data_IF_402823160974
#
_entry.id   IF_402823160974
#
_cell.length_a   1.000
_cell.length_b   1.000
_cell.length_c   1.000
_cell.angle_alpha   90.00
_cell.angle_beta   90.00
_cell.angle_gamma   90.00
#
_symmetry.space_group_name_H-M   'P 1'
#
loop_
_entity.id
_entity.type
_entity.pdbx_description
1 polymer ?
#
# COMPACT_ATOMS: atom_id res chain seq x y z
N UNK A 1 -5.17 -31.78 38.98
CA UNK A 1 -4.06 -31.38 40.31
C UNK A 1 -2.89 -30.79 40.05
N UNK A 2 -2.52 -30.30 39.30
CA UNK A 2 -2.34 -28.73 39.50
C UNK A 2 -1.00 -28.24 40.31
N UNK A 3 -0.03 -28.50 39.72
CA UNK A 3 1.26 -27.52 39.86
C UNK A 3 2.09 -27.32 38.41
N UNK A 4 1.84 -26.45 38.00
CA UNK A 4 1.91 -24.61 38.10
C UNK A 4 3.11 -24.15 37.80
N UNK A 5 3.21 -23.67 36.21
CA UNK A 5 4.10 -22.99 35.22
C UNK A 5 5.35 -22.45 35.68
N UNK A 6 6.67 -22.58 35.80
CA UNK A 6 7.45 -21.86 35.81
C UNK A 6 7.37 -20.32 35.66
N UNK A 7 7.09 -19.59 36.90
CA UNK A 7 7.06 -18.29 36.83
C UNK A 7 8.28 -17.57 36.35
N UNK A 8 8.52 -16.97 34.67
CA UNK A 8 9.12 -16.35 33.91
C UNK A 8 9.45 -15.54 35.31
N UNK A 9 10.53 -14.85 35.02
CA UNK A 9 11.09 -13.56 35.63
C UNK A 9 10.49 -12.45 35.47
N UNK A 10 9.96 -11.44 36.59
CA UNK A 10 9.68 -10.35 36.09
C UNK A 10 10.75 -9.82 35.09
N UNK A 11 11.98 -9.41 35.58
CA UNK A 11 12.92 -8.81 34.57
C UNK A 11 12.37 -9.51 33.18
N UNK A 12 12.52 -11.16 32.89
CA UNK A 12 12.52 -11.04 31.35
C UNK A 12 10.98 -11.10 30.60
N UNK A 13 9.98 -10.85 31.59
CA UNK A 13 8.63 -10.17 31.37
C UNK A 13 8.77 -8.49 30.85
N UNK A 14 9.33 -7.80 31.79
CA UNK A 14 9.27 -6.62 31.22
C UNK A 14 10.22 -6.55 29.71
N UNK A 15 11.16 -7.21 29.66
CA UNK A 15 12.14 -6.95 28.87
C UNK A 15 11.63 -7.33 27.75
N UNK A 16 10.73 -8.64 27.33
CA UNK A 16 9.74 -8.99 26.54
C UNK A 16 8.81 -8.10 26.44
N UNK A 17 8.30 -7.27 26.78
CA UNK A 17 7.14 -6.44 27.47
C UNK A 17 7.46 -5.08 26.70
N UNK A 18 9.09 -4.09 27.06
CA UNK A 18 9.79 -2.99 26.52
C UNK A 18 9.34 -3.85 24.86
N UNK A 19 10.29 -4.66 24.38
CA UNK A 19 10.45 -5.12 23.11
C UNK A 19 9.09 -5.06 22.11
N UNK A 20 8.25 -5.62 22.73
CA UNK A 20 7.31 -5.86 21.70
C UNK A 20 6.41 -4.59 21.73
N UNK A 21 6.18 -3.18 23.14
CA UNK A 21 6.00 -2.04 22.93
C UNK A 21 6.76 -1.23 21.92
N UNK A 22 8.06 -1.71 22.08
CA UNK A 22 9.11 -0.62 20.57
C UNK A 22 8.49 -1.62 19.46
N UNK A 23 8.20 -2.81 19.22
CA UNK A 23 7.55 -3.27 17.86
C UNK A 23 6.36 -2.84 17.72
N UNK A 24 5.47 -2.75 18.59
CA UNK A 24 3.96 -1.97 18.58
C UNK A 24 4.95 -0.45 18.20
N UNK A 25 4.94 0.00 18.85
CA UNK A 25 5.65 1.94 18.52
C UNK A 25 6.42 1.73 16.94
N UNK A 26 7.10 0.76 16.68
CA UNK A 26 7.98 0.93 15.52
C UNK A 26 6.67 0.27 14.52
N UNK A 27 5.72 -0.38 14.81
CA UNK A 27 4.65 -0.35 13.66
C UNK A 27 3.92 0.97 13.47
N UNK A 28 3.68 1.42 14.46
CA UNK A 28 2.94 2.97 14.54
C UNK A 28 3.48 4.61 14.28
N UNK A 29 4.87 4.13 13.63
CA UNK A 29 5.57 5.65 12.73
C UNK A 29 5.05 5.05 11.31
N UNK A 30 4.56 4.14 11.10
CA UNK A 30 4.55 3.68 9.76
C UNK A 30 3.15 5.43 8.94
N UNK A 31 4.05 5.94 8.92
CA UNK A 31 3.00 6.78 7.91
C UNK A 31 2.79 6.45 6.35
N UNK A 32 1.97 6.04 5.93
CA UNK A 32 1.78 5.61 4.43
C UNK A 32 1.06 6.94 3.54
N UNK A 33 1.75 7.17 2.47
CA UNK A 33 1.51 7.66 1.48
C UNK A 33 0.31 7.68 0.89
N UNK A 34 -1.25 8.38 1.53
CA UNK A 34 -1.84 8.35 1.09
C UNK A 34 -2.70 9.75 0.76
N UNK A 35 -3.37 9.54 -0.30
CA UNK A 35 -3.98 10.52 -1.19
C UNK A 35 -5.62 10.42 -1.71
N UNK A 36 -6.75 10.99 -1.55
CA UNK A 36 -7.99 10.74 -2.09
C UNK A 36 -8.03 11.57 -3.07
N UNK A 37 -8.96 11.30 -4.20
CA UNK A 37 -9.43 11.55 -5.34
C UNK A 37 -10.40 11.15 -5.19
N UNK A 38 -11.29 11.61 -6.67
CA UNK A 38 -13.18 11.69 -6.63
C UNK A 38 -13.01 10.06 -6.95
N UNK A 39 -12.36 9.29 -7.34
CA UNK A 39 -12.43 8.31 -7.77
C UNK A 39 -12.41 6.76 -6.49
N UNK A 40 -11.72 7.16 -5.02
CA UNK A 40 -11.31 6.22 -4.05
C UNK A 40 -10.10 6.81 -3.46
N UNK A 41 -9.45 6.25 -2.50
CA UNK A 41 -7.91 6.43 -1.84
C UNK A 41 -6.84 5.83 -2.93
N UNK A 42 -5.60 6.18 -2.85
CA UNK A 42 -4.52 5.94 -3.83
C UNK A 42 -3.48 6.07 -2.20
N UNK A 43 -2.42 4.80 -2.55
CA UNK A 43 -1.67 4.95 -1.63
C UNK A 43 -0.45 4.69 -2.45
N UNK A 44 0.64 5.84 -2.37
CA UNK A 44 1.92 5.87 -3.59
C UNK A 44 3.45 5.75 -2.73
N UNK A 45 4.12 5.90 -3.25
CA UNK A 45 5.76 5.49 -2.46
C UNK A 45 6.40 7.20 -2.92
N UNK A 46 7.10 7.36 -2.03
CA UNK A 46 8.56 8.35 -2.33
C UNK A 46 9.87 7.80 -3.03
N UNK A 47 9.89 8.53 -3.73
CA UNK A 47 11.16 8.23 -4.61
C UNK A 47 12.09 9.94 -5.21
N UNK A 48 13.07 9.36 -5.41
CA UNK A 48 13.99 10.43 -5.73
C UNK A 48 14.79 10.21 -7.32
N UNK A 49 14.40 11.29 -7.64
CA UNK A 49 15.13 11.64 -9.59
C UNK A 49 16.75 11.51 -9.33
N UNK A 50 16.86 11.11 -10.50
CA UNK A 50 18.64 11.13 -10.42
C UNK A 50 19.04 12.20 -10.56
N UNK A 51 18.52 13.36 -10.18
CA UNK A 51 18.91 14.31 -9.78
C UNK A 51 18.61 14.84 -7.89
N UNK A 52 18.63 13.89 -7.79
CA UNK A 52 18.89 13.72 -6.14
C UNK A 52 17.60 14.43 -5.66
N UNK A 53 16.16 15.00 -6.39
CA UNK A 53 15.51 15.39 -5.96
C UNK A 53 13.84 14.92 -5.49
N UNK A 54 13.80 14.89 -4.01
CA UNK A 54 12.41 13.77 -3.60
C UNK A 54 10.85 14.45 -4.59
N UNK A 55 10.46 13.09 -4.53
CA UNK A 55 9.01 13.04 -5.33
C UNK A 55 8.15 12.10 -5.27
N UNK A 56 6.75 12.68 -4.98
CA UNK A 56 5.47 11.78 -4.79
C UNK A 56 5.06 11.20 -6.07
N UNK A 57 5.07 9.81 -6.09
CA UNK A 57 4.84 8.46 -6.92
C UNK A 57 3.69 7.60 -6.93
N UNK A 58 2.72 7.83 -8.08
CA UNK A 58 1.54 7.38 -7.87
C UNK A 58 1.18 6.88 -9.43
N UNK A 59 1.45 5.60 -9.45
CA UNK A 59 1.53 4.50 -10.77
C UNK A 59 0.32 3.49 -10.81
N UNK A 60 -0.13 3.00 -12.02
CA UNK A 60 -1.22 2.53 -12.40
C UNK A 60 -2.49 2.53 -11.98
N UNK A 61 -2.87 4.02 -11.66
CA UNK A 61 -4.12 4.85 -11.60
C UNK A 61 -5.27 4.34 -12.56
N UNK A 62 -6.34 3.78 -12.64
CA UNK A 62 -7.71 3.87 -13.38
C UNK A 62 -7.99 4.98 -14.05
N UNK A 63 -7.93 5.72 -15.02
CA UNK A 63 -8.77 6.72 -15.69
C UNK A 63 -9.96 6.32 -16.35
N UNK A 64 -10.23 5.13 -16.45
CA UNK A 64 -11.40 4.83 -17.76
C UNK A 64 -11.48 3.29 -17.61
N UNK A 65 -12.40 2.68 -17.94
CA UNK A 65 -12.67 1.07 -17.49
C UNK A 65 -11.66 -0.26 -18.92
N UNK A 66 -11.52 -0.76 -18.58
CA UNK A 66 -10.88 -1.65 -19.23
C UNK A 66 -11.37 -2.05 -21.21
N UNK A 67 -10.58 -1.52 -21.86
CA UNK A 67 -10.89 -1.45 -23.45
C UNK A 67 -11.33 -2.81 -23.88
N UNK A 68 -12.12 -4.24 -23.13
CA UNK A 68 -12.22 -5.85 -23.27
C UNK A 68 -13.27 -6.21 -23.67
N UNK A 69 -13.63 -6.92 -24.48
CA UNK A 69 -14.90 -7.49 -24.84
C UNK A 69 -15.94 -6.28 -25.72
N UNK A 70 -16.75 -6.14 -25.46
CA UNK A 70 -17.54 -5.04 -26.26
C UNK A 70 -17.24 -3.80 -26.19
N UNK A 71 -16.14 -3.59 -24.89
CA UNK A 71 -15.66 -1.92 -24.80
C UNK A 71 -14.66 -1.94 -25.97
N UNK A 72 -13.98 -3.07 -26.37
CA UNK A 72 -12.94 -2.97 -27.47
C UNK A 72 -13.52 -2.00 -28.98
N UNK A 73 -12.74 -0.73 -28.94
CA UNK A 73 -12.99 0.04 -30.25
C UNK A 73 -13.83 1.31 -30.03
N UNK A 74 -14.15 0.84 -28.99
CA UNK A 74 -15.45 2.30 -28.20
C UNK A 74 -14.64 2.94 -27.46
N UNK A 75 -15.39 4.32 -27.41
CA UNK A 75 -14.45 5.68 -26.94
C UNK A 75 -14.38 4.71 -25.01
N UNK A 76 -13.71 5.62 -24.43
CA UNK A 76 -13.60 4.87 -23.07
C UNK A 76 -14.64 5.64 -22.03
N UNK A 77 -14.89 4.53 -21.03
CA UNK A 77 -15.94 4.85 -20.40
C UNK A 77 -15.12 5.19 -18.78
N UNK A 78 -15.66 6.25 -18.52
CA UNK A 78 -15.70 6.23 -16.84
C UNK A 78 -15.13 5.59 -16.17
N UNK A 79 -14.27 5.20 -15.19
CA UNK A 79 -14.11 3.76 -14.30
C UNK A 79 -15.55 3.70 -13.14
N UNK A 80 -15.52 2.90 -12.85
CA UNK A 80 -16.43 3.33 -11.04
C UNK A 80 -15.23 3.29 -10.37
N UNK A 81 -15.93 4.36 -9.08
CA UNK A 81 -15.05 4.21 -7.58
C UNK A 81 -15.15 2.84 -7.18
N UNK A 82 -13.35 2.89 -6.19
CA UNK A 82 -13.45 1.86 -5.57
C UNK A 82 -13.36 2.03 -4.05
N UNK A 83 -14.00 0.82 -3.42
CA UNK A 83 -13.64 1.04 -2.07
C UNK A 83 -12.43 0.39 -1.38
N UNK A 84 -12.33 1.49 -0.61
CA UNK A 84 -10.58 1.04 0.27
C UNK A 84 -9.21 1.71 -0.66
N UNK A 85 -8.24 1.26 -0.53
CA UNK A 85 -6.96 1.91 -0.57
C UNK A 85 -6.47 1.21 -1.86
N UNK A 86 -6.58 1.87 -3.13
CA UNK A 86 -5.78 1.30 -4.25
C UNK A 86 -4.12 1.57 -4.20
N UNK A 87 -3.59 0.26 -4.25
CA UNK A 87 -1.92 0.55 -4.17
C UNK A 87 -1.32 1.05 -5.37
N UNK A 88 -0.83 2.29 -5.65
CA UNK A 88 0.13 3.15 -6.82
C UNK A 88 0.84 3.10 -6.04
N UNK A 89 1.68 1.97 -5.31
CA UNK A 89 3.34 2.25 -5.13
C UNK A 89 4.03 1.71 -6.39
N UNK A 90 3.35 0.11 -6.36
CA UNK A 90 4.18 -0.20 -7.31
C UNK A 90 4.05 -0.05 -9.44
N UNK A 91 5.08 -0.11 -10.08
CA UNK A 91 5.43 0.08 -11.18
C UNK A 91 3.90 -0.75 -12.01
N UNK A 92 3.18 -0.51 -12.48
CA UNK A 92 2.42 -1.31 -13.17
C UNK A 92 2.82 -2.29 -14.38
N UNK A 93 2.92 -3.00 -14.35
CA UNK A 93 3.38 -4.22 -15.62
C UNK A 93 2.17 -4.48 -17.05
N UNK A 94 1.29 -3.50 -16.63
CA UNK A 94 0.19 -3.45 -17.17
C UNK A 94 0.28 -2.74 -18.97
N UNK A 95 0.74 -3.13 -19.99
CA UNK A 95 1.19 -2.45 -21.48
C UNK A 95 0.17 -2.77 -22.15
N UNK A 96 -0.20 -1.66 -22.92
CA UNK A 96 -0.68 -2.48 -24.68
C UNK A 96 -0.71 -3.11 -25.48
N UNK A 97 -1.11 -3.59 -26.24
CA UNK A 97 -0.32 -4.89 -26.97
C UNK A 97 0.23 -3.76 -28.17
N UNK A 98 1.22 -4.03 -28.75
CA UNK A 98 2.45 -3.41 -29.73
C UNK A 98 2.62 -4.79 -30.20
N UNK A 99 3.09 -4.83 -31.74
CA UNK A 99 4.37 -5.20 -32.44
C UNK A 99 5.36 -4.57 -32.73
N UNK A 100 6.25 -5.26 -32.54
CA UNK A 100 7.61 -4.21 -33.12
C UNK A 100 8.14 -4.83 -34.47
#
# INVERSE_FOLDING_TARGET
>A
WIFGLPLLNTEEINMRCIYILWIIFLKLVCCELEVRIADGILRGQVLQSRDGRTYYSFTGIPYAKPPIGELRFKAPEPVEPWNGILDASSKSNKICIQKN
#
